data_IF_652971051669
#
_entry.id   IF_652971051669
#
_cell.length_a   1.000
_cell.length_b   1.000
_cell.length_c   1.000
_cell.angle_alpha   90.00
_cell.angle_beta   90.00
_cell.angle_gamma   90.00
#
_symmetry.space_group_name_H-M   'P 1'
#
loop_
_entity.id
_entity.type
_entity.pdbx_description
1 polymer ?
#
# COMPACT_ATOMS: atom_id res chain seq x y z
N UNK A 1 8.43 -13.06 -3.39
CA UNK A 1 8.07 -14.04 -3.06
C UNK A 1 7.92 -14.92 -1.61
N UNK A 2 7.27 -14.91 -0.50
CA UNK A 2 7.54 -14.84 0.66
C UNK A 2 7.22 -16.57 0.98
N UNK A 3 7.56 -17.57 0.03
CA UNK A 3 7.36 -19.04 0.07
C UNK A 3 9.15 -18.85 -0.21
N UNK A 4 9.49 -18.71 -1.56
CA UNK A 4 10.86 -18.89 -2.11
C UNK A 4 11.89 -18.24 -1.88
N UNK A 5 11.59 -17.00 -0.96
CA UNK A 5 12.57 -16.31 -0.55
C UNK A 5 13.24 -15.79 -1.98
N UNK A 6 12.58 -14.95 -2.45
CA UNK A 6 13.17 -14.39 -3.66
C UNK A 6 12.07 -13.45 -4.47
N UNK A 7 12.74 -12.48 -5.13
CA UNK A 7 12.12 -11.41 -5.97
C UNK A 7 11.99 -12.07 -7.49
N UNK A 8 10.94 -11.21 -8.17
CA UNK A 8 10.34 -12.23 -8.85
C UNK A 8 10.09 -10.95 -9.95
N UNK A 9 10.51 -11.22 -11.67
CA UNK A 9 10.25 -10.19 -12.41
C UNK A 9 8.44 -10.09 -12.59
N UNK A 10 8.26 -8.99 -13.48
CA UNK A 10 6.76 -8.95 -13.68
C UNK A 10 6.28 -9.76 -14.76
N UNK A 11 6.82 -10.87 -15.41
CA UNK A 11 6.56 -11.68 -16.41
C UNK A 11 6.29 -13.30 -15.48
N UNK A 12 6.69 -12.96 -14.33
CA UNK A 12 6.80 -14.79 -13.36
C UNK A 12 5.68 -14.30 -11.96
N UNK A 13 4.59 -13.09 -12.55
CA UNK A 13 3.73 -12.87 -11.56
C UNK A 13 2.71 -13.10 -12.35
N UNK A 14 1.69 -14.31 -11.90
CA UNK A 14 0.49 -14.21 -12.06
C UNK A 14 -0.83 -13.53 -12.04
N UNK A 15 -1.31 -13.56 -12.60
CA UNK A 15 -3.08 -12.43 -11.82
C UNK A 15 -3.62 -12.97 -12.20
N UNK A 16 -4.27 -13.26 -11.02
CA UNK A 16 -5.98 -13.96 -10.80
C UNK A 16 -7.05 -13.07 -10.89
N UNK A 17 -7.57 -12.82 -11.69
CA UNK A 17 -8.61 -11.66 -11.57
C UNK A 17 -9.82 -12.01 -10.90
N UNK A 18 -11.04 -11.20 -10.17
CA UNK A 18 -12.03 -11.94 -9.83
C UNK A 18 -11.91 -12.37 -8.69
N UNK A 19 -10.95 -11.93 -7.98
CA UNK A 19 -10.97 -12.53 -6.11
C UNK A 19 -11.95 -11.60 -5.55
N UNK A 20 -12.90 -12.01 -4.91
CA UNK A 20 -13.78 -11.03 -3.93
C UNK A 20 -12.97 -11.31 -2.93
N UNK A 21 -12.75 -9.15 -2.77
CA UNK A 21 -12.15 -8.64 -1.38
C UNK A 21 -12.78 -8.24 -0.65
N UNK A 22 -12.15 -7.16 0.23
CA UNK A 22 -12.96 -6.57 1.04
C UNK A 22 -12.21 -5.35 1.17
N UNK A 23 -13.14 -4.08 0.40
CA UNK A 23 -12.69 -2.73 0.77
C UNK A 23 -13.36 -1.76 2.25
N UNK A 24 -12.07 -2.28 3.25
CA UNK A 24 -12.14 -1.70 4.41
C UNK A 24 -11.81 -0.22 4.44
N UNK A 25 -12.84 0.65 5.21
CA UNK A 25 -12.95 1.75 5.57
C UNK A 25 -12.88 1.93 7.33
N UNK A 26 -11.60 3.05 7.74
CA UNK A 26 -11.42 3.08 9.38
C UNK A 26 -10.69 4.58 9.22
N UNK A 27 -10.93 5.16 9.79
CA UNK A 27 -10.93 6.04 10.76
C UNK A 27 -9.55 6.45 11.18
N UNK A 28 -8.39 7.57 10.86
CA UNK A 28 -7.25 7.88 11.73
C UNK A 28 -8.17 9.42 12.50
N UNK A 29 -7.30 9.27 13.30
CA UNK A 29 -8.21 10.99 14.46
C UNK A 29 -6.93 11.91 13.79
N UNK A 30 -7.24 13.12 13.82
CA UNK A 30 -6.39 14.56 13.86
C UNK A 30 -6.09 14.41 15.17
N UNK A 31 -3.84 15.00 15.18
CA UNK A 31 -3.61 15.23 16.04
C UNK A 31 -3.81 16.47 16.39
N UNK A 32 -4.61 17.43 15.95
CA UNK A 32 -5.21 18.51 16.80
C UNK A 32 -6.41 18.47 17.92
N UNK A 33 -6.74 16.99 17.56
CA UNK A 33 -8.17 16.52 17.78
C UNK A 33 -9.13 17.35 17.55
N UNK A 34 -9.57 17.89 16.59
CA UNK A 34 -10.99 18.66 15.30
C UNK A 34 -11.20 17.59 14.56
N UNK A 35 -11.09 16.30 14.60
CA UNK A 35 -12.26 15.24 13.89
C UNK A 35 -11.05 14.16 13.29
N UNK A 36 -11.23 13.82 12.42
CA UNK A 36 -10.76 12.04 12.01
C UNK A 36 -10.57 12.21 10.00
N UNK A 37 -10.20 11.10 9.62
CA UNK A 37 -10.05 11.04 8.44
C UNK A 37 -10.23 9.74 8.12
N UNK A 38 -11.40 9.33 7.62
CA UNK A 38 -11.33 7.65 6.43
C UNK A 38 -11.17 7.68 5.76
N UNK A 39 -10.50 6.72 5.50
CA UNK A 39 -9.61 5.83 4.59
C UNK A 39 -10.01 4.53 4.05
N UNK A 40 -10.04 3.93 2.82
CA UNK A 40 -10.53 2.93 2.22
C UNK A 40 -9.41 2.00 1.95
N UNK A 41 -8.90 0.55 2.49
CA UNK A 41 -7.90 0.22 1.66
C UNK A 41 -8.06 -1.53 2.18
N UNK A 42 -7.51 -2.37 1.33
CA UNK A 42 -7.96 -3.61 0.95
C UNK A 42 -6.73 -4.16 1.81
N UNK A 43 -5.72 -3.74 2.34
CA UNK A 43 -4.79 -4.51 2.96
C UNK A 43 -4.72 -3.74 4.32
N UNK A 44 -5.65 -4.02 5.21
CA UNK A 44 -5.02 -2.78 6.68
C UNK A 44 -4.18 -3.11 7.11
N UNK A 45 -3.88 -4.28 7.08
CA UNK A 45 -2.61 -4.90 7.61
C UNK A 45 -0.74 -3.38 7.32
N UNK A 46 -0.71 -3.48 5.99
CA UNK A 46 0.02 -2.55 5.56
C UNK A 46 0.20 -1.12 6.38
N UNK A 47 -1.25 -0.82 7.01
CA UNK A 47 -1.36 0.71 8.26
C UNK A 47 -0.16 0.88 8.86
N UNK A 48 0.83 -0.46 9.22
CA UNK A 48 1.86 0.11 10.27
C UNK A 48 2.84 0.77 9.47
N UNK A 49 3.04 0.52 8.46
CA UNK A 49 4.19 1.54 7.31
C UNK A 49 3.61 2.68 6.71
N UNK A 50 2.39 2.90 7.34
CA UNK A 50 1.59 3.95 6.89
C UNK A 50 2.67 5.60 7.09
N UNK A 51 3.21 6.41 5.84
CA UNK A 51 4.09 7.46 6.15
C UNK A 51 3.59 9.13 5.50
N UNK A 52 2.20 8.50 4.86
CA UNK A 52 1.03 9.96 5.15
C UNK A 52 -0.42 9.08 4.70
N UNK A 53 -1.30 10.47 4.47
CA UNK A 53 -2.55 10.28 4.32
C UNK A 53 -2.42 11.44 2.83
N UNK A 54 -2.83 10.65 1.64
CA UNK A 54 -2.93 11.61 0.74
C UNK A 54 -4.31 11.38 0.25
N UNK A 55 -4.24 13.01 0.15
CA UNK A 55 -6.02 13.53 -0.35
C UNK A 55 -5.65 14.31 -1.92
N UNK A 56 -7.15 14.18 -2.75
CA UNK A 56 -7.11 15.36 -4.18
C UNK A 56 -6.96 16.65 -2.99
N UNK A 57 -6.01 17.50 -4.13
CA UNK A 57 -5.48 19.34 -3.64
C UNK A 57 -6.98 19.99 -4.18
N UNK A 58 -7.50 19.60 -4.91
CA UNK A 58 -8.97 20.24 -5.21
C UNK A 58 -10.27 19.46 -4.46
N UNK A 59 -10.36 18.74 -3.46
CA UNK A 59 -11.56 17.65 -3.00
C UNK A 59 -11.96 18.84 -1.89
N UNK A 60 -12.68 19.49 -1.95
CA UNK A 60 -13.36 20.55 -0.93
C UNK A 60 -13.89 19.81 0.36
N UNK A 61 -14.24 18.41 0.47
CA UNK A 61 -14.03 17.80 1.60
C UNK A 61 -12.77 17.55 2.76
N UNK A 62 -11.82 17.38 1.80
CA UNK A 62 -9.89 16.95 2.30
C UNK A 62 -8.94 18.57 2.00
N UNK A 63 -9.43 19.15 1.34
CA UNK A 63 -8.45 20.10 1.18
C UNK A 63 -7.66 21.36 2.39
N UNK A 64 -8.75 21.10 3.37
CA UNK A 64 -8.24 22.13 4.62
C UNK A 64 -7.53 21.10 5.23
N UNK A 65 -7.24 20.13 5.12
CA UNK A 65 -6.57 18.76 5.66
C UNK A 65 -5.03 18.86 5.68
N UNK A 66 -4.88 19.33 4.48
CA UNK A 66 -3.32 19.21 3.60
C UNK A 66 -2.34 20.06 4.80
N UNK A 67 -1.58 19.67 5.17
CA UNK A 67 -0.25 20.07 5.87
C UNK A 67 -0.81 19.81 7.04
N UNK A 68 -1.96 19.30 7.82
CA UNK A 68 -2.43 18.80 8.96
C UNK A 68 -1.44 17.61 9.28
N UNK A 69 -1.85 16.95 10.78
CA UNK A 69 -1.20 15.56 10.59
C UNK A 69 -2.25 14.69 11.44
N UNK A 70 -2.36 13.21 11.13
CA UNK A 70 -3.19 12.38 12.31
C UNK A 70 -2.33 11.26 13.17
N UNK A 71 -2.67 11.15 14.40
CA UNK A 71 -2.09 10.01 15.38
C UNK A 71 -2.31 8.55 14.95
N UNK A 72 -0.96 7.84 14.45
CA UNK A 72 -1.48 6.83 14.23
C UNK A 72 -2.12 5.65 15.17
N UNK A 73 -3.20 4.66 15.17
CA UNK A 73 -3.44 4.13 16.24
C UNK A 73 -2.80 2.97 17.21
N UNK A 74 -2.09 2.85 16.58
CA UNK A 74 -1.60 1.51 17.37
C UNK A 74 0.22 2.01 17.84
N UNK A 75 0.48 3.08 16.84
CA UNK A 75 2.21 3.44 17.12
C UNK A 75 2.46 4.46 17.53
N UNK A 76 3.46 4.73 18.35
CA UNK A 76 3.70 6.19 18.46
C UNK A 76 3.76 7.34 17.58
N UNK A 77 3.54 7.79 16.32
CA UNK A 77 4.00 8.44 15.44
C UNK A 77 2.27 8.97 14.71
N UNK A 78 3.02 10.47 13.83
CA UNK A 78 1.94 11.75 13.54
C UNK A 78 2.27 11.18 12.04
N UNK A 79 1.56 11.38 11.25
CA UNK A 79 1.29 11.03 10.10
C UNK A 79 1.03 12.34 8.97
N UNK A 80 1.39 13.00 8.35
CA UNK A 80 1.17 14.14 7.63
C UNK A 80 0.39 13.40 6.65
N UNK A 81 -0.72 14.72 6.14
CA UNK A 81 -1.76 14.83 5.03
C UNK A 81 -1.28 15.55 4.36
N UNK A 82 -1.31 15.10 3.26
CA UNK A 82 -0.83 15.64 1.83
C UNK A 82 -1.27 15.22 0.78
N UNK A 83 -1.24 16.66 -0.36
CA UNK A 83 -2.88 16.88 -1.98
C UNK A 83 -1.47 15.92 -2.89
N UNK A 84 -2.08 15.18 -3.51
CA UNK A 84 -1.49 14.40 -4.47
C UNK A 84 -2.83 13.70 -5.31
N UNK A 85 -3.06 14.58 -6.24
CA UNK A 85 -3.81 14.54 -7.65
C UNK A 85 -3.33 13.29 -8.48
N UNK A 86 -2.18 13.10 -8.38
CA UNK A 86 -1.77 12.04 -9.18
C UNK A 86 -2.31 10.32 -8.97
N UNK A 87 -2.32 10.16 -7.58
CA UNK A 87 -2.83 9.38 -6.92
C UNK A 87 -4.50 9.23 -6.64
N UNK A 88 -4.65 10.81 -6.32
CA UNK A 88 -6.47 10.37 -5.26
C UNK A 88 -7.63 10.45 -6.50
N UNK A 89 -8.01 9.76 -7.09
CA UNK A 89 -9.17 9.93 -7.82
C UNK A 89 -10.33 10.11 -6.35
N UNK A 90 -11.09 11.42 -6.81
CA UNK A 90 -11.95 12.30 -5.65
C UNK A 90 -13.24 11.10 -5.76
N UNK A 91 -13.45 10.72 -6.57
CA UNK A 91 -14.89 9.70 -7.38
C UNK A 91 -14.36 7.81 -6.42
N UNK A 92 -13.45 7.95 -6.25
CA UNK A 92 -13.05 6.87 -5.68
C UNK A 92 -13.15 6.53 -3.99
N UNK A 93 -13.75 5.44 -3.37
CA UNK A 93 -13.28 5.57 -2.29
C UNK A 93 -13.90 6.56 -1.31
N UNK A 94 -13.12 6.81 -0.37
CA UNK A 94 -13.46 8.14 0.69
C UNK A 94 -12.70 9.29 -0.18
N UNK A 95 -11.85 9.22 -1.10
CA UNK A 95 -11.24 10.36 -1.35
C UNK A 95 -9.59 11.04 -0.76
N UNK A 96 -9.57 9.99 0.23
CA UNK A 96 -8.67 10.20 1.18
C UNK A 96 -7.73 8.38 1.16
N UNK A 97 -6.23 8.20 0.76
CA UNK A 97 -5.80 7.31 0.33
C UNK A 97 -4.44 7.06 1.42
N UNK A 98 -4.71 5.94 2.37
CA UNK A 98 -3.94 5.92 3.37
C UNK A 98 -1.89 5.75 2.48
N UNK A 99 -0.81 6.16 2.62
CA UNK A 99 -0.02 5.84 2.04
C UNK A 99 0.94 5.36 2.37
N UNK A 100 1.50 3.70 2.15
CA UNK A 100 2.01 3.20 2.14
C UNK A 100 4.11 2.50 1.56
N UNK A 101 4.74 3.69 1.39
CA UNK A 101 5.47 3.60 0.43
C UNK A 101 6.59 2.08 -0.11
N UNK A 102 6.57 1.41 1.06
CA UNK A 102 7.00 -0.10 1.04
C UNK A 102 6.86 -0.82 0.69
N UNK A 103 5.20 -0.54 0.31
CA UNK A 103 4.51 -2.11 0.39
C UNK A 103 3.53 -2.19 -0.80
N UNK A 104 3.38 -1.11 -1.58
CA UNK A 104 2.77 -0.67 -2.84
C UNK A 104 3.36 0.34 -4.00
N UNK A 105 3.25 0.23 -5.47
CA UNK A 105 4.27 0.47 -6.02
C UNK A 105 3.40 2.03 -6.48
N UNK A 106 2.02 1.95 -6.31
CA UNK A 106 1.56 3.85 -6.11
C UNK A 106 2.05 4.58 -5.08
N UNK A 107 1.88 3.96 -3.91
CA UNK A 107 2.58 4.60 -2.57
C UNK A 107 3.92 4.72 -2.64
N UNK A 108 4.71 4.03 -3.59
CA UNK A 108 5.93 4.45 -3.53
C UNK A 108 6.39 5.67 -4.84
N UNK A 109 5.85 5.85 -5.17
CA UNK A 109 5.69 6.94 -6.31
C UNK A 109 5.17 7.99 -5.56
N UNK A 110 4.18 8.06 -4.53
CA UNK A 110 3.83 9.26 -3.94
C UNK A 110 4.73 9.55 -3.35
N UNK A 111 5.50 8.29 -2.18
CA UNK A 111 6.66 8.63 -1.66
C UNK A 111 7.82 9.32 -1.88
N UNK A 112 8.00 8.88 -3.33
CA UNK A 112 9.32 10.04 -3.90
C UNK A 112 8.49 11.22 -4.27
N UNK A 113 7.57 11.57 -4.29
CA UNK A 113 6.90 13.26 -5.03
C UNK A 113 7.08 13.97 -3.57
N UNK A 114 6.37 13.38 -2.64
CA UNK A 114 6.21 14.14 -1.15
C UNK A 114 7.92 13.97 -0.46
N UNK A 115 8.48 13.23 -0.74
CA UNK A 115 10.08 12.86 0.10
C UNK A 115 9.42 12.15 1.16
N UNK A 116 8.46 11.08 1.09
CA UNK A 116 8.35 10.82 2.50
C UNK A 116 8.83 9.56 2.84
N UNK A 117 9.31 9.29 4.12
CA UNK A 117 9.83 7.95 4.26
C UNK A 117 8.77 6.46 4.09
N UNK A 118 10.21 5.42 3.66
CA UNK A 118 9.62 4.00 3.31
C UNK A 118 9.72 3.02 4.45
N UNK A 119 8.96 2.62 5.04
CA UNK A 119 8.84 1.84 6.32
C UNK A 119 8.48 0.57 6.14
N UNK A 120 9.53 -0.03 5.85
CA UNK A 120 9.62 -1.73 5.73
C UNK A 120 8.71 -2.28 6.96
N UNK A 121 7.78 -3.29 6.89
CA UNK A 121 6.80 -3.35 7.95
C UNK A 121 6.90 -5.11 7.79
N UNK A 122 7.38 -5.66 6.70
CA UNK A 122 7.52 -7.01 6.56
C UNK A 122 8.62 -7.70 6.22
N UNK A 123 8.89 -8.93 6.75
CA UNK A 123 10.22 -9.41 6.72
C UNK A 123 10.11 -10.47 5.40
N UNK A 124 11.04 -11.23 4.93
CA UNK A 124 11.20 -11.78 3.70
C UNK A 124 10.22 -13.35 3.77
N UNK A 125 9.27 -13.74 5.19
CA UNK A 125 8.43 -14.27 4.94
C UNK A 125 7.35 -13.60 5.39
N UNK A 126 7.02 -12.74 4.86
CA UNK A 126 5.86 -11.65 4.81
C UNK A 126 5.41 -11.72 6.32
N UNK A 127 6.05 -11.83 7.48
CA UNK A 127 5.55 -11.40 9.13
C UNK A 127 5.63 -10.31 9.38
N UNK A 128 5.14 -9.69 10.12
CA UNK A 128 5.12 -8.23 10.77
C UNK A 128 7.06 -8.15 11.90
N UNK A 129 7.73 -7.27 11.04
CA UNK A 129 8.99 -6.95 11.62
C UNK A 129 8.51 -6.14 12.63
N UNK A 130 9.86 -5.65 13.66
CA UNK A 130 10.21 -4.90 14.49
C UNK A 130 9.12 -3.45 14.21
N UNK A 131 9.51 -2.93 13.42
CA UNK A 131 8.51 -1.65 13.11
C UNK A 131 6.81 -1.78 13.14
N UNK A 132 6.45 -3.01 13.19
CA UNK A 132 4.58 -3.32 13.68
C UNK A 132 4.56 -3.19 14.99
N UNK A 133 5.18 -2.71 15.84
CA UNK A 133 5.26 -2.60 16.90
C UNK A 133 4.64 -3.96 17.64
N UNK A 134 3.25 -3.52 18.37
CA UNK A 134 2.55 -4.74 19.07
C UNK A 134 2.11 -5.83 18.34
N UNK A 135 2.23 -5.55 17.26
CA UNK A 135 1.85 -6.83 16.39
C UNK A 135 2.77 -7.74 15.71
N UNK A 136 3.92 -7.34 16.02
CA UNK A 136 5.51 -8.30 15.09
C UNK A 136 5.47 -9.38 15.38
N UNK A 137 5.62 -10.46 14.69
CA UNK A 137 6.17 -11.74 14.68
C UNK A 137 5.09 -12.41 13.77
N UNK A 138 3.40 -11.46 13.91
CA UNK A 138 2.65 -11.94 13.02
C UNK A 138 2.95 -12.11 11.66
N UNK A 139 2.10 -13.45 11.24
CA UNK A 139 2.07 -13.63 9.89
C UNK A 139 1.14 -12.26 9.09
N UNK A 140 1.24 -12.06 7.83
CA UNK A 140 0.35 -10.71 7.58
C UNK A 140 -0.83 -11.07 7.34
N UNK A 141 -1.36 -11.83 6.79
CA UNK A 141 -2.72 -12.43 7.25
C UNK A 141 -3.39 -12.55 8.68
N UNK A 142 -2.98 -13.09 9.29
CA UNK A 142 -3.25 -13.00 11.43
C UNK A 142 -3.07 -11.13 11.41
N UNK A 143 -2.33 -10.69 11.42
CA UNK A 143 -1.72 -9.24 11.47
C UNK A 143 -3.14 -8.72 11.00
N UNK A 144 -3.46 -9.16 9.75
CA UNK A 144 -4.53 -8.05 9.09
C UNK A 144 -5.91 -8.37 9.86
N UNK A 145 -6.61 -9.87 10.12
CA UNK A 145 -7.57 -9.49 11.43
C UNK A 145 -7.28 -9.49 12.65
N UNK A 146 -5.99 -9.25 13.45
CA UNK A 146 -6.19 -8.43 14.86
C UNK A 146 -5.65 -6.79 14.66
N UNK A 147 -5.47 -6.23 13.83
CA UNK A 147 -5.43 -5.19 13.30
C UNK A 147 -6.78 -4.65 12.86
N UNK A 148 -7.83 -5.49 12.27
CA UNK A 148 -9.00 -4.76 12.04
C UNK A 148 -10.01 -4.99 13.52
N UNK A 149 -9.88 -6.01 13.88
CA UNK A 149 -10.47 -5.96 15.35
C UNK A 149 -10.20 -5.25 16.26
N UNK A 150 -8.66 -4.35 16.94
CA UNK A 150 -8.46 -3.35 17.41
C UNK A 150 -9.25 -2.08 16.82
N UNK A 151 -8.57 -2.08 15.66
CA UNK A 151 -9.76 -0.94 14.78
C UNK A 151 -11.37 -0.45 15.71
N UNK A 152 -11.79 -1.52 15.69
CA UNK A 152 -13.01 -1.80 15.79
C UNK A 152 -13.32 -1.75 17.73
N UNK A 153 -12.39 -2.57 18.79
CA UNK A 153 -12.22 -1.98 19.51
C UNK A 153 -11.74 -0.16 20.08
N UNK A 154 -11.43 -0.04 19.42
CA UNK A 154 -10.70 1.41 19.09
C UNK A 154 -12.16 2.31 18.68
N UNK A 155 -13.15 1.75 18.38
CA UNK A 155 -14.10 2.66 17.49
C UNK A 155 -13.45 3.47 16.59
N UNK A 156 -12.54 2.91 15.91
CA UNK A 156 -11.94 3.49 14.50
C UNK A 156 -12.52 2.70 13.73
N UNK A 157 -13.05 1.63 13.20
CA UNK A 157 -13.96 0.98 12.35
C UNK A 157 -14.96 1.60 11.81
N UNK A 158 -15.30 1.39 10.52
CA UNK A 158 -16.59 2.66 9.21
C UNK A 158 -16.93 1.62 8.28
N UNK A 159 -16.67 0.56 8.76
CA UNK A 159 -17.48 -0.66 7.70
C UNK A 159 -16.31 -1.20 6.87
N UNK A 160 -17.01 -2.02 5.80
CA UNK A 160 -16.68 -2.15 4.78
C UNK A 160 -17.79 -2.57 3.32
N UNK A 161 -16.93 -2.75 2.43
CA UNK A 161 -17.72 -3.01 1.46
C UNK A 161 -17.04 -4.22 0.57
N UNK A 162 -17.84 -5.13 -0.52
CA UNK A 162 -17.42 -6.02 -1.16
C UNK A 162 -16.74 -5.57 -2.43
N UNK A 163 -15.36 -6.08 -2.74
CA UNK A 163 -14.83 -5.38 -3.59
C UNK A 163 -13.97 -6.80 -4.78
N UNK A 164 -14.02 -6.22 -5.63
CA UNK A 164 -13.10 -7.15 -6.64
C UNK A 164 -11.70 -6.74 -6.74
N UNK A 165 -10.68 -7.87 -6.77
CA UNK A 165 -9.29 -7.55 -6.90
C UNK A 165 -8.78 -8.42 -8.01
N UNK A 166 -7.62 -7.70 -8.39
CA UNK A 166 -6.49 -9.01 -8.90
C UNK A 166 -4.92 -9.34 -7.77
N UNK A 167 -5.08 -10.55 -7.64
CA UNK A 167 -4.01 -11.05 -6.81
C UNK A 167 -2.71 -11.07 -7.68
N UNK A 168 -1.92 -10.61 -7.61
CA UNK A 168 -0.39 -11.41 -8.38
C UNK A 168 -0.30 -12.56 -7.46
N UNK A 169 0.19 -13.76 -7.82
CA UNK A 169 0.77 -14.59 -7.24
C UNK A 169 2.64 -15.29 -8.30
N UNK A 170 3.12 -15.90 -7.19
CA UNK A 170 4.29 -16.16 -7.94
C UNK A 170 4.14 -17.30 -8.73
N UNK A 171 4.42 -17.28 -10.42
CA UNK A 171 4.16 -18.91 -11.29
C UNK A 171 4.88 -19.86 -10.51
N UNK A 172 5.73 -19.70 -9.86
CA UNK A 172 6.46 -21.30 -9.36
C UNK A 172 5.96 -21.91 -8.18
N UNK A 173 5.72 -20.73 -6.90
CA UNK A 173 5.30 -21.24 -5.54
C UNK A 173 3.89 -21.22 -6.13
N UNK A 174 3.12 -20.23 -6.43
CA UNK A 174 1.50 -19.74 -6.61
C UNK A 174 1.39 -19.04 -4.85
N UNK A 175 2.27 -18.48 -4.14
CA UNK A 175 2.50 -17.40 -3.13
C UNK A 175 1.84 -15.91 -3.76
N UNK A 176 0.66 -15.79 -2.79
CA UNK A 176 0.85 -14.19 -3.21
C UNK A 176 1.71 -13.60 -3.05
N UNK A 177 1.87 -12.62 -3.83
CA UNK A 177 3.36 -12.03 -3.99
C UNK A 177 3.12 -10.59 -3.40
N UNK A 178 4.32 -10.31 -2.14
CA UNK A 178 4.22 -8.93 -1.69
C UNK A 178 4.85 -8.13 -2.13
N UNK A 179 4.95 -6.80 -2.35
CA UNK A 179 6.31 -5.82 -2.74
C UNK A 179 6.39 -5.31 -1.86
N UNK A 180 8.04 -5.39 -1.96
CA UNK A 180 8.91 -4.90 -0.87
C UNK A 180 9.77 -4.04 -1.66
N UNK A 181 10.67 -3.07 -0.82
CA UNK A 181 11.89 -2.44 -1.16
C UNK A 181 13.42 -3.89 -1.01
N UNK A 182 14.25 -3.35 -2.04
CA UNK A 182 15.51 -3.95 -1.68
C UNK A 182 16.15 -3.73 -3.45
N UNK A 183 17.09 -3.80 -2.42
CA UNK A 183 18.49 -3.43 -3.60
C UNK A 183 18.11 -4.92 -4.87
N UNK A 184 18.35 -4.50 -6.01
CA UNK A 184 18.16 -4.93 -6.89
C UNK A 184 19.11 -4.62 -8.09
N UNK A 185 19.59 -5.69 -9.07
CA UNK A 185 19.57 -5.36 -10.62
C UNK A 185 18.59 -5.61 -11.28
N UNK A 186 19.06 -4.17 -12.76
CA UNK A 186 18.17 -4.04 -13.13
C UNK A 186 18.22 -3.93 -14.40
N UNK A 187 18.46 -4.52 -15.40
CA UNK A 187 18.88 -3.86 -16.70
C UNK A 187 17.56 -3.11 -17.49
N UNK A 188 18.52 -2.13 -18.21
CA UNK A 188 17.69 -0.90 -19.14
C UNK A 188 17.30 -1.51 -20.37
N UNK A 189 16.36 -2.19 -20.54
CA UNK A 189 15.61 -3.40 -21.40
C UNK A 189 15.77 -2.31 -22.95
N UNK A 190 14.49 -0.93 -22.88
CA UNK A 190 14.49 -0.13 -23.41
C UNK A 190 15.12 -0.09 -24.64
N UNK A 191 16.77 0.21 -24.92
CA UNK A 191 17.50 0.10 -25.75
C UNK A 191 18.12 -1.23 -26.67
N UNK A 192 17.34 -2.05 -25.76
CA UNK A 192 17.83 -3.51 -26.63
C UNK A 192 16.44 -3.62 -26.80
N UNK A 193 15.69 -3.27 -26.46
CA UNK A 193 14.17 -3.66 -27.62
C UNK A 193 14.27 -2.89 -28.69
N UNK A 194 14.97 -1.87 -28.52
CA UNK A 194 14.67 -1.31 -30.05
C UNK A 194 15.50 -2.28 -31.00
N UNK A 195 16.74 -2.81 -30.75
CA UNK A 195 16.72 -3.39 -31.73
C UNK A 195 16.52 -4.73 -31.76
N UNK A 196 15.86 -5.16 -31.05
CA UNK A 196 15.40 -6.83 -31.27
C UNK A 196 14.14 -6.30 -32.04
N UNK A 197 13.56 -5.04 -32.02
CA UNK A 197 11.97 -4.80 -32.57
C UNK A 197 12.48 -4.24 -34.11
N UNK A 198 13.72 -4.01 -34.75
CA UNK A 198 14.03 -3.55 -35.75
C UNK A 198 14.78 -4.42 -36.66
N UNK A 199 15.08 -5.57 -35.63
CA UNK A 199 15.08 -7.22 -36.57
C UNK A 199 14.32 -7.98 -36.69
N UNK A 200 13.19 -7.90 -35.82
CA UNK A 200 11.92 -8.44 -36.68
C UNK A 200 11.53 -7.58 -37.64
N UNK A 201 11.22 -6.50 -37.55
CA UNK A 201 10.78 -5.96 -38.92
C UNK A 201 11.38 -5.80 -39.76
N UNK A 202 12.56 -6.27 -40.03
CA UNK A 202 13.31 -6.51 -41.13
C UNK A 202 13.31 -7.70 -41.59
N UNK A 203 12.77 -8.65 -40.75
CA UNK A 203 12.43 -10.46 -41.09
C UNK A 203 14.45 -10.80 -40.81
N UNK A 204 14.78 -10.53 -39.97
CA UNK A 204 16.30 -10.88 -39.54
C UNK A 204 16.06 -11.60 -38.61
#
# INVERSE_FOLDING_TARGET
>A
DPVAHTVLSDLEVEHEEGVKGELYHFAYKLSDGDGEVIVATTRPETMLGDSAIAVHPEDPRHNELIGKTVDHPFLDRKIPIVGDAALVDMEFGTGAVKITPAHDFNDFEVGKRHELESITIFDESARVNKEGGPFQGLDRFEARKQIKQKLQELGLERGSQEHVMSLGKSQRSGAIVEPMISTQWFVKTGPLAEVAIDSVEKGQ
#
